data_IF_325779508813
#
_entry.id   IF_325779508813
#
_cell.length_a   1.000
_cell.length_b   1.000
_cell.length_c   1.000
_cell.angle_alpha   90.00
_cell.angle_beta   90.00
_cell.angle_gamma   90.00
#
_symmetry.space_group_name_H-M   'P 1'
#
loop_
_entity.id
_entity.type
_entity.pdbx_description
1 polymer ?
#
# COMPACT_ATOMS: atom_id res chain seq x y z
N UNK A 1 1.24 -8.01 -16.18
CA UNK A 1 2.03 -7.02 -15.54
C UNK A 1 2.81 -8.05 -15.32
N UNK A 2 4.44 -7.12 -15.97
CA UNK A 2 5.83 -8.08 -15.20
C UNK A 2 5.99 -7.88 -13.39
N UNK A 3 6.01 -8.92 -12.67
CA UNK A 3 6.32 -9.05 -11.88
C UNK A 3 7.51 -8.49 -11.42
N UNK A 4 7.50 -7.69 -10.09
CA UNK A 4 8.07 -7.03 -9.03
C UNK A 4 9.12 -7.98 -8.78
N UNK A 5 10.18 -7.63 -8.36
CA UNK A 5 11.09 -8.08 -7.79
C UNK A 5 11.88 -7.63 -6.84
N UNK A 6 11.63 -7.79 -5.53
CA UNK A 6 11.83 -6.76 -4.50
C UNK A 6 13.58 -6.62 -4.62
N UNK A 7 14.08 -7.66 -5.25
CA UNK A 7 15.68 -7.06 -5.03
C UNK A 7 16.24 -6.47 -6.56
N UNK A 8 15.20 -5.92 -7.10
CA UNK A 8 15.00 -4.93 -7.78
C UNK A 8 14.93 -3.52 -7.55
N UNK A 9 13.75 -3.62 -6.29
CA UNK A 9 13.53 -2.22 -6.24
C UNK A 9 14.57 -1.00 -6.14
N UNK A 10 14.41 0.21 -6.51
CA UNK A 10 15.17 1.38 -6.38
C UNK A 10 14.09 2.51 -5.80
N UNK A 11 14.87 2.99 -4.94
CA UNK A 11 13.43 4.24 -4.18
C UNK A 11 13.99 4.83 -3.36
N UNK A 12 12.84 5.16 -2.49
CA UNK A 12 12.69 6.08 -1.23
C UNK A 12 11.70 5.93 -0.77
N UNK A 13 11.76 5.35 0.85
CA UNK A 13 10.60 5.30 2.04
C UNK A 13 10.49 6.75 2.56
N UNK A 14 9.20 7.16 2.05
CA UNK A 14 8.26 8.39 2.44
C UNK A 14 7.71 8.61 3.79
N UNK A 15 7.82 8.88 4.59
CA UNK A 15 6.23 9.74 5.68
C UNK A 15 5.88 11.16 4.81
N UNK A 16 4.84 11.05 4.00
CA UNK A 16 4.14 11.72 3.93
C UNK A 16 4.47 11.96 2.52
N UNK A 17 5.31 13.31 1.97
CA UNK A 17 6.24 14.43 1.12
C UNK A 17 7.73 14.20 1.46
N UNK A 18 8.01 13.97 2.93
CA UNK A 18 9.19 13.74 3.38
C UNK A 18 10.07 12.44 3.26
N UNK A 19 11.31 12.57 2.61
CA UNK A 19 11.93 11.41 2.52
C UNK A 19 12.54 10.88 3.96
N UNK A 20 12.70 9.71 3.98
CA UNK A 20 13.08 9.19 5.18
C UNK A 20 14.09 7.93 5.01
N UNK A 21 14.15 7.25 4.11
CA UNK A 21 15.00 6.45 3.76
C UNK A 21 15.46 6.29 2.84
N UNK A 22 16.71 5.47 2.17
CA UNK A 22 17.13 5.28 0.73
C UNK A 22 16.58 3.39 0.34
N UNK A 23 16.28 2.96 -0.90
CA UNK A 23 15.82 2.16 -0.75
C UNK A 23 17.25 1.33 -1.99
N UNK A 24 17.86 0.58 -2.08
CA UNK A 24 18.81 0.04 -3.04
C UNK A 24 18.47 -1.34 -2.86
N UNK A 25 18.27 -2.25 -4.38
CA UNK A 25 18.41 -3.45 -4.31
C UNK A 25 17.25 -3.98 -3.19
N UNK A 26 15.99 -3.33 -3.06
CA UNK A 26 15.17 -3.95 -2.03
C UNK A 26 15.41 -3.97 -0.76
N UNK A 27 16.54 -3.41 0.01
CA UNK A 27 16.53 -3.13 1.31
C UNK A 27 16.84 -1.47 1.54
N UNK A 28 17.18 -0.90 3.00
CA UNK A 28 17.12 0.26 3.12
C UNK A 28 18.96 0.41 3.45
N UNK A 29 19.43 1.33 2.07
CA UNK A 29 20.50 1.53 1.82
C UNK A 29 21.05 2.80 3.04
N UNK A 30 19.92 3.67 3.30
CA UNK A 30 20.42 4.79 3.75
C UNK A 30 19.59 5.51 4.77
N UNK A 31 19.66 5.42 5.99
CA UNK A 31 18.48 6.18 6.59
C UNK A 31 18.34 7.98 6.42
N UNK A 32 17.59 8.97 5.85
CA UNK A 32 17.70 10.66 5.89
C UNK A 32 17.11 10.88 7.14
N UNK A 33 15.92 10.53 7.35
CA UNK A 33 15.78 11.10 8.81
C UNK A 33 15.07 10.28 10.01
N UNK A 34 15.63 9.83 10.82
CA UNK A 34 15.25 8.76 11.86
C UNK A 34 14.29 8.86 12.67
N UNK A 35 14.42 10.25 12.93
CA UNK A 35 12.92 10.19 13.45
C UNK A 35 11.48 10.16 12.99
N UNK A 36 11.89 10.06 11.48
CA UNK A 36 10.40 9.74 10.74
C UNK A 36 10.26 7.73 10.68
N UNK A 37 11.69 7.54 10.79
CA UNK A 37 11.61 5.98 10.56
C UNK A 37 10.41 5.07 11.09
N UNK A 38 9.95 4.93 10.30
CA UNK A 38 8.72 3.63 11.12
C UNK A 38 9.15 2.70 12.50
N UNK A 39 7.94 2.38 13.38
CA UNK A 39 8.44 1.93 14.92
C UNK A 39 8.68 0.70 14.56
N UNK A 40 8.72 0.21 13.13
CA UNK A 40 9.11 -1.44 12.85
C UNK A 40 10.57 -1.63 12.94
N UNK A 41 11.27 -0.13 12.29
CA UNK A 41 12.31 -0.46 11.75
C UNK A 41 13.67 -0.10 12.75
N UNK A 42 12.77 0.30 14.37
CA UNK A 42 13.43 0.46 15.57
C UNK A 42 13.33 -0.55 16.82
N UNK A 43 12.65 -1.21 16.67
CA UNK A 43 12.00 -2.43 17.54
C UNK A 43 11.93 -3.51 17.26
N UNK A 44 12.47 -4.36 15.92
CA UNK A 44 12.56 -5.35 15.30
C UNK A 44 13.96 -6.09 15.71
N UNK A 45 14.13 -7.12 16.26
CA UNK A 45 15.58 -7.65 16.25
C UNK A 45 16.56 -7.79 14.81
N UNK A 46 15.81 -7.71 13.72
CA UNK A 46 16.41 -8.29 12.30
C UNK A 46 15.71 -7.33 11.68
N UNK A 47 15.44 -6.13 11.23
CA UNK A 47 14.68 -5.48 10.68
C UNK A 47 14.78 -6.06 9.11
N UNK A 48 13.65 -5.81 8.18
CA UNK A 48 14.20 -5.73 6.86
C UNK A 48 12.86 -5.49 6.23
N UNK A 49 13.35 -4.61 4.76
CA UNK A 49 12.05 -3.88 4.02
C UNK A 49 11.27 -4.99 3.58
N UNK A 50 11.53 -6.42 3.39
CA UNK A 50 10.30 -7.17 2.98
C UNK A 50 9.69 -7.71 4.16
N UNK A 51 10.10 -7.81 5.24
CA UNK A 51 9.07 -8.16 6.29
C UNK A 51 8.25 -7.03 6.73
N UNK A 52 8.48 -5.77 6.32
CA UNK A 52 7.77 -4.55 6.60
C UNK A 52 6.77 -4.60 5.25
N UNK A 53 7.27 -4.68 4.58
CA UNK A 53 6.21 -4.40 2.97
C UNK A 53 5.51 -5.75 3.03
N UNK A 54 5.34 -6.99 3.68
CA UNK A 54 4.86 -8.30 4.24
C UNK A 54 3.73 -7.99 5.09
N UNK A 55 4.01 -6.95 6.01
CA UNK A 55 2.88 -6.62 7.24
C UNK A 55 2.46 -5.85 6.92
N UNK A 56 2.16 -4.65 5.40
CA UNK A 56 1.12 -4.32 4.96
C UNK A 56 0.23 -4.53 4.22
N UNK A 57 0.26 -6.09 3.78
CA UNK A 57 -0.42 -6.85 2.39
C UNK A 57 -1.63 -7.19 3.43
N UNK A 58 -2.62 -7.51 2.83
CA UNK A 58 -4.29 -7.78 3.05
C UNK A 58 -4.11 -9.28 3.24
N UNK A 59 -4.80 -10.15 3.62
CA UNK A 59 -5.40 -11.33 3.99
C UNK A 59 -5.59 -12.19 2.68
N UNK A 60 -4.44 -12.94 1.89
CA UNK A 60 -4.67 -13.26 0.56
C UNK A 60 -6.06 -14.23 0.85
N UNK A 61 -6.25 -14.79 1.64
CA UNK A 61 -7.44 -15.91 2.28
C UNK A 61 -8.45 -15.37 2.03
N UNK A 62 -9.14 -14.09 2.09
CA UNK A 62 -10.59 -13.43 2.06
C UNK A 62 -10.78 -13.43 0.49
N UNK A 63 -12.45 -13.95 0.68
CA UNK A 63 -12.87 -14.10 -0.06
C UNK A 63 -13.28 -13.52 -1.55
N UNK A 64 -12.65 -11.78 -1.16
CA UNK A 64 -12.83 -10.93 -2.31
C UNK A 64 -11.17 -11.13 -2.96
N UNK A 65 -10.73 -11.65 -2.59
CA UNK A 65 -8.63 -11.46 -3.19
C UNK A 65 -8.72 -11.41 -4.73
N UNK A 66 -9.48 -12.43 -5.36
CA UNK A 66 -9.61 -12.39 -6.82
C UNK A 66 -9.44 -11.24 -7.40
N UNK A 67 -10.85 -10.63 -6.91
CA UNK A 67 -11.64 -9.42 -7.21
C UNK A 67 -10.40 -8.66 -7.18
N UNK A 68 -9.46 -8.03 -6.20
CA UNK A 68 -8.46 -6.82 -6.03
C UNK A 68 -7.30 -7.17 -6.50
N UNK A 69 -7.42 -8.31 -6.83
CA UNK A 69 -6.11 -8.96 -7.76
C UNK A 69 -6.36 -8.50 -9.31
N UNK A 70 -7.46 -8.60 -9.65
CA UNK A 70 -7.83 -8.47 -11.09
C UNK A 70 -7.92 -7.19 -10.98
N UNK A 71 -8.77 -5.93 -10.38
CA UNK A 71 -8.43 -4.08 -10.51
C UNK A 71 -6.62 -4.10 -9.44
N UNK A 72 -6.06 -4.42 -9.34
CA UNK A 72 -4.39 -4.48 -9.27
C UNK A 72 -3.86 -4.97 -10.65
N UNK A 73 -4.41 -5.80 -11.65
CA UNK A 73 -3.71 -6.31 -12.56
C UNK A 73 -2.71 -7.00 -12.62
N UNK A 74 -2.90 -8.15 -11.03
CA UNK A 74 -1.91 -9.11 -10.58
C UNK A 74 -2.83 -10.51 -11.16
N UNK A 75 -1.95 -11.08 -11.38
CA UNK A 75 -2.29 -13.07 -11.37
C UNK A 75 -2.24 -13.84 -10.59
N UNK A 76 -1.43 -13.17 -9.30
CA UNK A 76 -1.18 -13.95 -8.29
C UNK A 76 -1.54 -13.27 -6.86
N UNK A 77 -1.61 -13.75 -5.86
CA UNK A 77 -1.35 -12.97 -4.59
C UNK A 77 -0.12 -13.74 -3.91
N UNK A 78 0.97 -12.68 -4.40
CA UNK A 78 1.96 -12.80 -3.90
C UNK A 78 1.70 -11.32 -3.15
N UNK A 79 2.16 -11.24 -1.83
CA UNK A 79 2.38 -10.02 -0.84
C UNK A 79 2.98 -9.02 -1.27
N UNK A 80 4.37 -9.16 -1.53
CA UNK A 80 5.33 -8.06 -2.20
C UNK A 80 4.38 -7.01 -3.65
N UNK A 81 3.92 -8.05 -4.45
CA UNK A 81 3.09 -7.23 -5.62
C UNK A 81 1.63 -6.80 -5.08
N UNK A 82 1.29 -7.19 -4.22
CA UNK A 82 -0.07 -6.45 -3.90
C UNK A 82 0.33 -5.48 -3.39
N UNK A 83 1.13 -5.20 -2.23
CA UNK A 83 1.64 -3.88 -1.37
C UNK A 83 2.59 -2.99 -2.46
N UNK A 84 3.27 -3.20 -3.62
CA UNK A 84 3.75 -2.32 -4.09
C UNK A 84 2.89 -2.04 -5.15
N UNK A 85 1.99 -2.69 -5.42
CA UNK A 85 0.83 -2.19 -6.65
C UNK A 85 0.09 -0.49 -6.19
N UNK A 86 -0.02 -0.51 -4.61
CA UNK A 86 -0.76 0.28 -4.04
C UNK A 86 0.75 1.58 -3.62
N UNK A 87 1.93 1.49 -4.11
CA UNK A 87 3.30 2.17 -3.53
C UNK A 87 3.25 1.93 -2.40
N UNK A 88 2.71 0.46 -1.39
CA UNK A 88 2.97 0.35 -0.14
C UNK A 88 2.64 1.32 1.05
N UNK A 89 1.77 2.05 0.14
CA UNK A 89 0.82 3.18 1.20
C UNK A 89 -0.03 2.04 2.14
N UNK A 90 -0.59 2.62 3.14
CA UNK A 90 -1.21 2.19 4.21
C UNK A 90 -2.21 3.47 4.44
N UNK A 91 -3.74 3.03 4.79
CA UNK A 91 -4.92 3.99 5.02
C UNK A 91 -4.70 4.51 6.34
N UNK A 92 -3.49 3.61 7.37
CA UNK A 92 -3.59 3.80 8.85
C UNK A 92 -2.38 4.36 9.08
N UNK A 93 -1.84 4.71 8.48
CA UNK A 93 -0.50 5.48 8.21
C UNK A 93 0.28 6.54 7.29
N UNK A 94 1.62 7.35 7.01
CA UNK A 94 1.65 8.39 5.90
C UNK A 94 2.43 7.56 5.11
N UNK A 95 3.15 6.61 6.07
CA UNK A 95 4.31 5.88 4.88
C UNK A 95 4.16 5.18 3.66
N UNK A 96 5.15 5.36 2.63
CA UNK A 96 4.87 5.08 1.03
C UNK A 96 6.23 4.56 0.70
N UNK A 97 6.24 3.94 -0.67
CA UNK A 97 7.70 3.64 -1.36
C UNK A 97 7.32 4.66 -2.83
N UNK A 98 8.20 5.67 -2.88
CA UNK A 98 8.46 5.98 -4.04
C UNK A 98 9.67 5.65 -5.06
N UNK A 99 9.07 5.06 -6.22
CA UNK A 99 10.35 4.35 -6.85
C UNK A 99 11.28 5.35 -7.17
N UNK A 100 12.20 5.07 -7.87
CA UNK A 100 12.94 5.86 -8.65
C UNK A 100 12.65 6.23 -9.69
N UNK A 101 13.01 7.18 -10.18
CA UNK A 101 12.53 8.11 -11.13
C UNK A 101 10.91 8.86 -11.41
N UNK A 102 10.49 8.01 -9.96
CA UNK A 102 8.58 8.88 -9.83
C UNK A 102 9.04 10.32 -9.52
N UNK A 103 7.86 10.38 -10.28
CA UNK A 103 7.38 11.97 -9.30
C UNK A 103 6.22 12.11 -8.44
N UNK A 104 5.89 11.21 -8.38
CA UNK A 104 4.57 10.88 -7.14
C UNK A 104 4.27 11.87 -5.74
N UNK A 105 3.59 12.22 -5.50
CA UNK A 105 3.24 13.26 -4.45
C UNK A 105 2.48 12.17 -3.30
N UNK A 106 2.63 12.42 -2.55
CA UNK A 106 1.95 11.89 -1.07
C UNK A 106 0.22 12.30 -1.47
N UNK A 107 -0.35 13.09 -1.76
CA UNK A 107 -1.31 13.32 -1.82
C UNK A 107 -2.42 12.62 -3.19
N UNK A 108 -1.02 12.39 -4.43
CA UNK A 108 -1.64 11.03 -5.68
C UNK A 108 -1.93 9.77 -5.24
N UNK A 109 -1.00 9.29 -3.85
CA UNK A 109 -1.05 8.08 -3.59
C UNK A 109 -1.95 7.73 -2.33
N UNK A 110 -2.33 8.69 -1.37
CA UNK A 110 -2.90 8.66 -0.26
C UNK A 110 -4.46 8.12 -0.46
N UNK A 111 -5.26 7.89 0.31
CA UNK A 111 -6.53 7.74 0.18
C UNK A 111 -7.39 8.71 -0.36
N UNK A 112 -8.61 9.04 -0.99
CA UNK A 112 -8.55 9.65 -1.66
C UNK A 112 -10.36 9.60 -1.45
N UNK A 113 -10.54 10.92 -0.69
CA UNK A 113 -11.91 11.64 -0.16
C UNK A 113 -13.02 10.82 -1.06
N UNK A 114 -12.61 11.61 -2.16
CA UNK A 114 -13.43 11.54 -3.16
C UNK A 114 -14.54 10.26 -3.89
N UNK A 115 -13.76 9.18 -3.40
CA UNK A 115 -14.44 7.88 -3.60
C UNK A 115 -15.16 7.42 -2.68
N UNK A 116 -15.16 7.90 -1.42
CA UNK A 116 -15.72 7.83 -0.42
C UNK A 116 -17.51 7.74 -0.59
N UNK A 117 -18.01 8.39 -0.95
CA UNK A 117 -19.51 8.91 -0.93
C UNK A 117 -19.61 8.18 -2.32
N UNK A 118 -19.11 8.15 -3.36
CA UNK A 118 -19.73 6.66 -3.93
C UNK A 118 -19.73 5.70 -3.68
N UNK A 119 -18.77 5.02 -3.13
CA UNK A 119 -18.44 3.62 -2.28
C UNK A 119 -19.81 3.59 -1.28
N UNK A 120 -19.76 4.58 -0.28
CA UNK A 120 -20.85 4.48 0.57
C UNK A 120 -21.86 4.38 -0.04
N UNK A 121 -22.49 4.99 -1.25
CA UNK A 121 -24.25 4.91 -1.96
C UNK A 121 -24.58 3.81 -2.54
N UNK A 122 -23.08 3.14 -3.21
CA UNK A 122 -23.03 1.65 -4.20
C UNK A 122 -23.15 0.51 -2.92
N UNK A 123 -22.20 1.05 -1.64
CA UNK A 123 -21.76 0.01 -1.19
C UNK A 123 -21.70 -1.50 -0.80
N UNK A 124 -20.98 -2.07 0.33
CA UNK A 124 -21.46 -3.22 0.74
C UNK A 124 -22.61 -3.97 0.76
N UNK A 125 -23.77 -3.19 1.33
CA UNK A 125 -24.98 -3.81 1.79
C UNK A 125 -25.76 -3.95 0.40
N UNK A 126 -25.01 -3.92 -0.81
CA UNK A 126 -26.16 -4.08 -2.24
C UNK A 126 -25.44 -5.23 -3.12
N UNK A 127 -24.26 -6.03 -2.21
CA UNK A 127 -23.24 -6.13 -2.83
C UNK A 127 -22.37 -6.52 -3.78
N UNK A 128 -22.27 -5.18 -4.23
CA UNK A 128 -21.51 -4.17 -5.45
C UNK A 128 -20.33 -3.46 -4.38
N UNK A 129 -19.04 -4.37 -5.04
CA UNK A 129 -18.16 -3.46 -4.23
C UNK A 129 -17.75 -2.70 -5.45
N UNK A 130 -17.31 -1.22 -5.14
CA UNK A 130 -17.15 -0.81 -6.53
C UNK A 130 -15.64 0.18 -5.88
N UNK A 131 -14.58 -0.33 -6.77
CA UNK A 131 -13.24 -0.03 -6.22
C UNK A 131 -13.64 1.31 -6.36
N UNK A 132 -12.61 2.28 -5.97
CA UNK A 132 -12.48 3.70 -5.95
C UNK A 132 -11.38 4.26 -7.15
N UNK A 133 -10.33 3.36 -6.80
CA UNK A 133 -8.87 3.62 -8.19
C UNK A 133 -8.37 2.43 -8.18
N UNK A 134 -7.30 2.12 -9.49
CA UNK A 134 -6.61 1.68 -9.73
C UNK A 134 -5.39 1.95 -8.57
N UNK A 135 -4.91 0.91 -8.13
CA UNK A 135 -3.67 0.97 -7.13
C UNK A 135 -3.85 1.93 -6.46
N UNK A 136 -4.69 1.99 -5.77
CA UNK A 136 -5.08 2.81 -4.27
C UNK A 136 -5.38 2.44 -3.21
N UNK A 137 -4.83 2.94 -1.91
CA UNK A 137 -4.18 1.71 -0.77
C UNK A 137 -5.92 1.54 0.04
N UNK A 138 -6.56 2.34 -0.69
CA UNK A 138 -8.46 1.61 -0.30
C UNK A 138 -8.96 0.22 -0.73
N UNK A 139 -8.05 0.12 -1.56
CA UNK A 139 -8.19 -1.41 -2.53
C UNK A 139 -7.32 -2.52 -1.17
N UNK A 140 -6.61 -2.37 -1.06
CA UNK A 140 -5.70 -2.97 -0.13
C UNK A 140 -6.10 -3.14 1.32
N UNK A 141 -7.29 -2.38 1.69
CA UNK A 141 -7.34 -2.49 3.06
C UNK A 141 -7.68 -3.24 3.74
N UNK A 142 -7.38 -4.02 5.61
CA UNK A 142 -7.06 -5.01 5.77
C UNK A 142 -8.36 -5.09 6.73
N UNK A 143 -8.80 -6.45 6.34
CA UNK A 143 -9.99 -7.61 7.45
C UNK A 143 -10.32 -8.59 5.98
N UNK A 144 -10.78 -9.78 7.08
CA UNK A 144 -11.95 -10.46 5.99
C UNK A 144 -12.99 -10.47 5.65
N UNK A 145 -13.66 -9.15 5.91
CA UNK A 145 -14.93 -9.10 5.11
C UNK A 145 -14.52 -7.98 4.34
N UNK A 146 -16.03 -7.70 3.38
CA UNK A 146 -16.14 -6.36 2.36
C UNK A 146 -16.32 -5.31 3.01
N UNK A 147 -15.45 -4.23 2.82
CA UNK A 147 -15.74 -2.98 3.42
C UNK A 147 -16.00 -1.78 2.68
N UNK A 148 -16.90 -0.93 3.16
CA UNK A 148 -16.36 0.20 2.37
C UNK A 148 -16.52 1.38 3.30
N UNK A 149 -15.94 2.16 2.78
CA UNK A 149 -15.24 3.79 3.75
C UNK A 149 -16.57 4.66 3.56
N UNK A 150 -16.30 5.26 4.50
CA UNK A 150 -17.37 6.51 4.73
C UNK A 150 -17.11 7.69 5.61
N UNK A 151 -17.16 8.71 5.83
CA UNK A 151 -16.85 10.06 6.20
C UNK A 151 -17.90 9.97 7.16
N UNK A 152 -17.64 10.02 8.47
CA UNK A 152 -17.92 10.62 9.77
C UNK A 152 -18.40 11.91 10.50
N UNK A 153 -19.01 12.51 10.03
CA UNK A 153 -19.03 13.78 10.78
C UNK A 153 -18.96 13.98 12.70
#
# INVERSE_FOLDING_TARGET
MKRRELSALQGTLMSGNTPVAQIENGEISKVIEPTLLPFYFLFAEDPSLYAWIRQRCIDTNRTNCRFLLRELDLEEADSIQIVLSVNAAAITDHFWIREKGSDKTYEQIRFHQDHLAKTALLGSSAGIVVPPHHHSPELTNTGTFEKCWRLEN
#
